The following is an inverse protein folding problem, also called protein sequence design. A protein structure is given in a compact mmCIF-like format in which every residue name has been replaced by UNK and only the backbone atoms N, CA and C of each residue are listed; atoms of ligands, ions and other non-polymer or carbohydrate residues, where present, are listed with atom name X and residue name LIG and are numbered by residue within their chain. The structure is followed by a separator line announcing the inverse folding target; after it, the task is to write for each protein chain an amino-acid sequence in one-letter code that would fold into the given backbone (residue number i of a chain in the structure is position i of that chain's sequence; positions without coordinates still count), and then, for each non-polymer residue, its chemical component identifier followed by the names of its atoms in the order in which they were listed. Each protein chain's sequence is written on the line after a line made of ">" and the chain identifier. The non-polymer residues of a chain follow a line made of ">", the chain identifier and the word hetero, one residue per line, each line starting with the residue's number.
data_IF_456018220402
#
_entry.id   IF_456018220402
#
_cell.length_a   1.000
_cell.length_b   1.000
_cell.length_c   1.000
_cell.angle_alpha   90.00
_cell.angle_beta   90.00
_cell.angle_gamma   90.00
#
_symmetry.space_group_name_H-M   'P 1'
#
loop_
_entity.id
_entity.type
_entity.pdbx_description
1 polymer ?
#
# COMPACT_ATOMS: atom_id res chain seq x y z
N UNK A 1 75.76 0.49 89.25
CA UNK A 1 74.53 1.48 89.47
C UNK A 1 73.89 1.47 87.73
N UNK A 2 72.72 0.85 87.53
CA UNK A 2 72.37 0.84 86.39
C UNK A 2 71.33 2.47 86.23
N UNK A 3 71.50 2.78 84.93
CA UNK A 3 70.95 3.82 84.14
C UNK A 3 69.49 3.39 83.33
N UNK A 4 68.54 3.67 83.51
CA UNK A 4 67.40 3.70 82.12
C UNK A 4 67.24 4.34 81.41
N UNK A 5 66.80 4.40 80.03
CA UNK A 5 66.22 5.24 78.87
C UNK A 5 64.74 4.92 78.57
N UNK A 6 63.91 5.48 78.84
CA UNK A 6 62.96 5.09 78.37
C UNK A 6 62.45 6.74 77.17
N UNK A 7 62.26 5.99 76.10
CA UNK A 7 61.34 6.68 75.17
C UNK A 7 60.20 6.82 75.45
N UNK A 8 59.79 7.91 74.78
CA UNK A 8 58.45 7.81 74.43
C UNK A 8 58.04 8.56 72.84
N UNK A 9 56.79 8.15 72.24
CA UNK A 9 56.55 7.68 70.71
C UNK A 9 55.39 8.99 70.43
N UNK A 10 55.47 9.84 69.88
CA UNK A 10 54.09 10.69 70.00
C UNK A 10 53.70 10.56 68.35
N UNK A 11 52.35 10.32 68.04
CA UNK A 11 51.70 9.38 67.24
C UNK A 11 51.68 11.06 66.48
N UNK A 12 51.65 10.78 65.26
CA UNK A 12 51.70 11.55 63.97
C UNK A 12 50.92 11.12 62.93
N UNK A 13 49.64 11.09 62.35
CA UNK A 13 49.15 10.95 61.55
C UNK A 13 48.71 11.40 60.63
N UNK A 14 48.99 11.47 59.04
CA UNK A 14 48.18 12.46 57.95
C UNK A 14 46.42 11.87 58.20
N UNK A 15 45.89 12.83 57.54
CA UNK A 15 45.15 13.12 57.19
C UNK A 15 44.20 13.01 55.67
N UNK A 16 42.93 12.60 55.70
CA UNK A 16 42.76 12.20 54.29
C UNK A 16 41.14 12.40 53.83
N UNK A 17 40.59 12.82 53.22
CA UNK A 17 39.27 13.47 52.32
C UNK A 17 39.06 13.01 51.36
N UNK A 18 37.92 12.45 50.97
CA UNK A 18 37.44 11.84 49.54
C UNK A 18 37.11 13.48 49.04
N UNK A 19 37.07 12.11 47.18
CA UNK A 19 36.78 12.85 46.16
C UNK A 19 35.42 12.57 45.66
N UNK A 20 35.00 13.60 44.81
CA UNK A 20 33.62 13.35 44.46
C UNK A 20 33.73 13.92 43.01
N UNK A 21 32.97 13.34 41.39
CA UNK A 21 33.04 14.67 40.48
C UNK A 21 31.06 13.87 39.80
N UNK A 22 31.00 14.89 39.49
CA UNK A 22 29.56 14.61 38.41
C UNK A 22 29.62 15.00 36.88
N UNK A 23 29.40 14.63 36.09
CA UNK A 23 29.21 14.37 35.11
C UNK A 23 28.69 13.84 33.59
N UNK A 24 27.96 13.88 32.80
CA UNK A 24 26.69 13.36 31.99
C UNK A 24 27.80 12.04 31.48
N UNK A 25 26.86 11.11 30.95
CA UNK A 25 27.17 9.99 30.44
C UNK A 25 28.45 9.64 29.36
N UNK A 26 29.22 9.18 29.78
CA UNK A 26 30.33 8.87 28.68
C UNK A 26 31.43 9.88 28.74
N UNK A 27 31.47 11.28 29.56
CA UNK A 27 32.27 12.00 29.82
C UNK A 27 33.44 11.39 30.57
N UNK A 28 34.99 12.20 30.40
CA UNK A 28 36.02 11.58 31.58
C UNK A 28 35.89 12.73 32.17
N UNK A 29 36.11 11.95 34.01
CA UNK A 29 35.78 13.18 35.07
C UNK A 29 37.36 12.91 35.58
N UNK A 30 37.39 14.10 36.54
CA UNK A 30 38.32 14.25 37.82
C UNK A 30 38.11 14.69 38.86
N UNK A 31 38.65 14.30 39.22
CA UNK A 31 38.59 14.39 41.14
C UNK A 31 40.36 14.38 41.80
N UNK A 32 39.97 15.31 42.82
CA UNK A 32 41.52 15.44 43.90
C UNK A 32 41.26 15.07 45.03
N UNK A 33 41.46 14.18 45.48
CA UNK A 33 41.23 13.43 47.33
C UNK A 33 41.84 14.71 47.87
N UNK A 34 41.93 15.19 48.75
CA UNK A 34 42.74 15.95 49.49
C UNK A 34 43.71 15.39 50.68
N UNK A 35 44.64 15.97 51.12
CA UNK A 35 45.65 14.67 52.08
C UNK A 35 46.27 15.99 52.85
N UNK A 36 46.66 15.72 53.96
CA UNK A 36 47.09 17.18 54.72
C UNK A 36 48.38 16.05 55.51
N UNK A 37 49.01 16.68 56.00
CA UNK A 37 49.97 16.64 57.02
C UNK A 37 49.23 17.18 58.40
N UNK A 38 50.30 16.97 59.48
CA UNK A 38 49.47 17.04 60.88
C UNK A 38 51.30 17.79 61.37
N UNK A 39 50.36 18.52 62.65
CA UNK A 39 51.50 18.85 63.58
C UNK A 39 51.32 18.26 65.03
N UNK A 40 52.26 18.09 65.50
CA UNK A 40 52.11 17.35 66.82
C UNK A 40 53.25 18.19 67.59
N UNK A 41 52.75 18.38 69.05
CA UNK A 41 53.65 18.79 70.19
C UNK A 41 54.55 17.61 70.66
N UNK A 42 55.93 18.47 70.44
CA UNK A 42 56.97 16.83 71.03
C UNK A 42 58.11 18.05 72.28
N UNK A 43 57.94 17.68 73.17
CA UNK A 43 58.70 19.17 74.65
C UNK A 43 59.20 19.86 74.20
N UNK A 44 57.52 20.42 73.87
CA UNK A 44 57.06 21.86 73.84
C UNK A 44 57.07 22.09 72.72
N UNK A 45 57.73 22.22 71.46
CA UNK A 45 57.63 22.24 70.07
C UNK A 45 57.22 21.93 68.98
N UNK A 46 56.47 22.55 68.02
CA UNK A 46 55.80 21.87 66.88
C UNK A 46 56.59 21.25 66.18
N UNK A 47 56.25 20.12 65.59
CA UNK A 47 56.82 19.07 64.81
C UNK A 47 55.96 18.68 64.07
N UNK A 48 56.47 19.15 62.43
CA UNK A 48 55.23 18.50 61.34
C UNK A 48 55.72 17.65 60.68
N UNK A 49 54.72 16.90 60.25
CA UNK A 49 54.67 15.86 58.77
C UNK A 49 54.14 16.34 57.98
N UNK A 50 54.87 15.91 56.80
CA UNK A 50 53.91 16.89 55.58
C UNK A 50 53.79 15.53 54.30
N UNK A 51 52.97 15.76 53.46
CA UNK A 51 52.64 14.66 52.52
C UNK A 51 53.95 14.92 51.56
N UNK A 52 54.44 13.24 51.26
CA UNK A 52 55.86 13.16 50.62
C UNK A 52 55.41 13.21 48.98
N UNK A 53 56.13 14.06 48.06
CA UNK A 53 56.26 14.45 47.38
C UNK A 53 56.14 12.89 46.60
N UNK A 54 55.19 13.05 45.20
CA UNK A 54 54.83 11.62 44.47
C UNK A 54 54.54 10.25 45.08
N UNK A 55 54.20 10.82 45.78
CA UNK A 55 53.66 9.75 46.89
C UNK A 55 52.07 9.32 46.70
N UNK A 56 51.40 10.01 45.85
CA UNK A 56 49.96 9.27 45.67
C UNK A 56 49.68 8.48 44.53
N UNK A 57 48.67 7.42 44.54
CA UNK A 57 48.76 5.80 44.12
C UNK A 57 47.37 5.84 44.17
N UNK A 58 47.06 4.87 43.43
CA UNK A 58 45.74 4.43 43.59
C UNK A 58 45.68 2.90 44.15
N UNK A 59 45.02 2.35 45.17
CA UNK A 59 44.99 0.68 45.02
C UNK A 59 43.58 -0.06 44.72
N UNK A 60 44.04 -1.24 44.00
CA UNK A 60 43.48 -2.20 43.25
C UNK A 60 42.37 -2.67 43.70
N UNK A 61 41.84 -3.38 43.36
CA UNK A 61 40.54 -4.40 44.27
C UNK A 61 41.25 -5.37 44.74
N UNK A 62 42.87 -5.62 45.05
CA UNK A 62 43.55 -6.60 45.78
C UNK A 62 44.23 -5.41 46.99
N UNK A 63 44.36 -4.73 47.39
CA UNK A 63 45.09 -3.81 47.31
C UNK A 63 46.73 -3.33 47.16
N UNK A 64 47.04 -3.94 46.03
CA UNK A 64 48.52 -3.15 45.26
C UNK A 64 48.04 -1.79 45.36
N UNK A 65 49.28 -1.33 44.97
CA UNK A 65 49.69 -0.01 44.91
C UNK A 65 49.70 0.26 43.45
N UNK A 66 48.88 1.07 42.38
CA UNK A 66 49.44 1.08 41.37
C UNK A 66 48.73 2.49 40.39
N UNK A 67 49.57 2.84 39.41
CA UNK A 67 49.17 4.27 38.59
C UNK A 67 48.01 4.34 37.90
N UNK A 68 47.27 3.08 37.51
CA UNK A 68 45.76 2.93 36.98
C UNK A 68 45.73 1.42 37.26
N UNK A 69 44.23 1.57 37.27
CA UNK A 69 43.26 -0.05 37.52
C UNK A 69 42.10 0.20 37.09
N UNK A 70 41.21 -0.87 36.68
CA UNK A 70 39.76 -1.15 36.52
C UNK A 70 38.43 -0.50 37.06
N UNK A 71 37.77 0.35 36.40
CA UNK A 71 36.61 1.12 37.06
C UNK A 71 35.60 -0.03 37.00
N UNK A 72 34.89 -0.08 37.88
CA UNK A 72 33.69 -1.73 37.76
C UNK A 72 32.31 -0.54 38.14
N UNK A 73 31.41 -1.15 37.25
CA UNK A 73 30.38 -0.76 38.45
C UNK A 73 29.83 -0.98 39.61
N UNK A 74 28.49 -0.63 40.42
CA UNK A 74 28.01 -0.74 41.38
C UNK A 74 28.08 -2.30 42.07
N UNK A 75 28.39 -3.53 41.11
CA UNK A 75 28.14 -4.65 41.19
C UNK A 75 29.72 -5.20 41.90
N UNK A 76 30.87 -4.09 41.38
CA UNK A 76 31.80 -4.38 41.58
C UNK A 76 32.82 -5.20 40.56
N UNK A 77 32.35 -6.14 39.60
CA UNK A 77 32.43 -7.02 39.03
C UNK A 77 32.53 -6.58 37.57
N UNK A 78 31.57 -5.68 36.90
CA UNK A 78 31.12 -5.32 35.73
C UNK A 78 32.20 -4.30 35.37
N UNK A 79 32.96 -4.69 34.25
CA UNK A 79 33.95 -3.41 33.74
C UNK A 79 33.53 -2.43 32.88
N UNK A 80 33.21 -1.02 33.80
CA UNK A 80 33.17 0.17 32.94
C UNK A 80 33.91 1.41 32.76
N UNK A 81 35.16 1.07 32.77
CA UNK A 81 36.38 1.87 32.46
C UNK A 81 37.58 1.74 32.86
N UNK A 82 38.28 2.48 33.42
CA UNK A 82 39.38 3.01 34.11
C UNK A 82 39.75 4.00 35.04
N UNK A 83 40.56 3.99 35.70
CA UNK A 83 41.01 4.78 36.76
C UNK A 83 42.59 5.05 36.39
N UNK A 84 43.03 6.09 36.51
CA UNK A 84 44.61 6.65 36.30
C UNK A 84 44.32 7.83 37.69
N UNK A 85 45.98 7.64 38.19
CA UNK A 85 46.45 8.98 38.84
C UNK A 85 47.34 9.73 38.28
N UNK A 86 47.68 10.94 38.73
CA UNK A 86 48.78 11.86 38.50
C UNK A 86 49.55 11.85 40.36
N UNK A 87 50.87 11.03 40.46
CA UNK A 87 51.49 11.06 41.65
C UNK A 87 51.87 12.23 41.78
N UNK A 88 51.74 13.74 41.20
CA UNK A 88 52.36 14.54 41.55
C UNK A 88 51.51 15.18 42.03
N UNK A 89 50.60 15.13 41.87
CA UNK A 89 48.74 16.04 42.32
C UNK A 89 48.11 15.25 43.04
N UNK A 90 48.22 14.11 43.10
CA UNK A 90 46.97 13.14 43.30
C UNK A 90 45.79 13.40 42.50
N UNK A 91 45.43 14.03 41.52
CA UNK A 91 44.49 13.79 40.81
C UNK A 91 44.05 12.58 40.02
N UNK A 92 42.84 12.05 40.24
CA UNK A 92 42.00 10.51 39.57
C UNK A 92 41.51 11.06 38.39
N UNK A 93 41.69 10.88 36.92
CA UNK A 93 41.09 10.38 36.24
C UNK A 93 40.56 9.15 36.07
N UNK A 94 39.13 9.36 35.53
CA UNK A 94 38.15 8.51 35.43
C UNK A 94 37.89 8.50 33.92
N UNK A 95 38.24 7.50 33.41
CA UNK A 95 37.53 6.96 32.01
C UNK A 95 37.07 6.38 31.34
N UNK A 96 35.30 6.32 31.20
CA UNK A 96 34.64 5.10 30.89
C UNK A 96 35.15 4.64 29.54
N UNK A 97 35.23 3.45 29.32
CA UNK A 97 34.92 2.77 28.19
C UNK A 97 33.74 1.99 27.77
N UNK A 98 32.94 1.95 28.81
CA UNK A 98 31.06 1.64 28.62
C UNK A 98 30.58 2.92 28.89
N UNK A 99 30.65 3.71 27.26
CA UNK A 99 30.01 5.19 27.30
C UNK A 99 28.66 4.74 27.66
N UNK A 100 27.82 3.82 27.60
CA UNK A 100 26.12 3.69 27.42
C UNK A 100 25.84 3.25 28.79
N UNK A 101 26.85 3.09 29.98
CA UNK A 101 26.62 2.82 31.30
C UNK A 101 26.29 3.78 32.27
N UNK A 102 25.27 3.88 32.64
CA UNK A 102 24.53 4.89 33.23
C UNK A 102 24.44 4.86 35.12
N UNK A 103 24.98 3.58 35.44
CA UNK A 103 24.40 3.15 36.86
C UNK A 103 25.82 4.14 38.05
N UNK A 104 25.72 3.76 39.17
CA UNK A 104 26.49 4.21 40.12
C UNK A 104 27.75 3.36 40.06
N UNK A 105 28.86 4.06 39.99
CA UNK A 105 30.58 3.74 39.89
C UNK A 105 31.11 3.28 41.33
N UNK A 106 31.65 2.09 41.45
CA UNK A 106 32.38 1.33 43.10
C UNK A 106 33.51 2.58 42.82
N UNK A 107 33.32 3.03 43.85
CA UNK A 107 35.07 4.30 45.00
C UNK A 107 35.75 3.49 44.32
N UNK A 108 37.28 4.22 44.04
CA UNK A 108 38.46 3.86 43.94
C UNK A 108 39.37 4.88 44.83
N UNK A 109 40.30 3.64 46.06
CA UNK A 109 40.80 4.09 47.14
C UNK A 109 42.08 4.49 46.31
N UNK A 110 42.55 6.02 46.75
CA UNK A 110 43.89 6.60 46.50
C UNK A 110 44.26 6.80 47.47
N UNK A 111 45.26 6.75 48.00
CA UNK A 111 46.17 6.40 49.11
C UNK A 111 47.49 7.44 48.85
N UNK A 112 47.72 8.20 50.01
CA UNK A 112 49.18 8.86 49.84
C UNK A 112 50.02 8.83 51.26
N UNK A 113 51.66 9.33 50.99
CA UNK A 113 52.61 8.49 52.30
C UNK A 113 53.00 10.20 52.67
N UNK A 114 52.97 9.57 54.04
CA UNK A 114 53.89 11.36 55.05
C UNK A 114 55.38 11.09 54.91
N UNK A 115 55.74 12.07 55.07
CA UNK A 115 57.37 12.58 55.43
C UNK A 115 58.16 11.11 56.27
N UNK A 116 57.11 11.30 57.06
CA UNK A 116 57.28 9.80 58.34
C UNK A 116 56.92 8.62 57.92
N UNK A 117 56.68 8.24 56.63
CA UNK A 117 56.37 7.06 56.36
C UNK A 117 55.30 6.36 56.32
N UNK A 118 54.18 7.04 57.18
CA UNK A 118 52.73 6.87 57.62
C UNK A 118 51.71 7.27 56.44
N UNK A 119 51.24 5.85 55.51
CA UNK A 119 49.88 5.89 54.33
C UNK A 119 48.64 6.09 55.28
N UNK A 120 48.16 7.19 54.49
CA UNK A 120 46.43 6.97 54.78
C UNK A 120 45.98 6.99 53.45
N UNK A 121 44.58 6.07 53.53
CA UNK A 121 43.99 6.26 51.96
C UNK A 121 42.42 6.88 52.27
N UNK A 122 41.97 7.41 51.18
CA UNK A 122 40.26 7.76 50.92
C UNK A 122 39.78 7.53 49.49
N UNK A 123 38.96 7.73 49.11
CA UNK A 123 38.24 7.42 48.14
C UNK A 123 38.20 8.42 46.92
N UNK A 124 37.92 8.10 45.73
CA UNK A 124 37.43 9.04 44.91
C UNK A 124 36.35 8.10 43.85
N UNK A 125 35.00 9.13 43.47
CA UNK A 125 33.63 8.16 43.30
C UNK A 125 33.46 9.52 41.67
N UNK A 126 33.55 9.11 40.65
CA UNK A 126 32.53 9.63 39.95
C UNK A 126 31.09 9.31 39.60
N UNK A 127 30.32 10.63 39.80
CA UNK A 127 28.53 10.46 39.14
C UNK A 127 28.74 10.74 38.46
N UNK A 128 27.61 9.60 37.33
CA UNK A 128 27.02 9.65 36.13
C UNK A 128 26.10 10.22 36.10
N UNK A 129 25.90 11.01 35.43
CA UNK A 129 24.47 11.74 34.79
C UNK A 129 23.77 11.51 33.58
N UNK A 130 22.82 10.15 34.05
CA UNK A 130 22.15 9.97 32.32
C UNK A 130 21.73 10.93 31.68
N UNK A 131 22.11 10.47 30.30
CA UNK A 131 21.90 11.41 28.89
C UNK A 131 21.26 10.26 28.02
N UNK A 132 20.29 9.94 27.73
CA UNK A 132 19.50 8.97 26.62
C UNK A 132 18.81 9.64 25.83
N UNK A 133 18.91 9.22 24.57
CA UNK A 133 18.53 9.76 23.25
C UNK A 133 16.77 9.42 23.13
N UNK A 134 15.85 10.67 22.78
CA UNK A 134 14.54 10.11 22.39
C UNK A 134 13.97 9.83 20.92
N UNK A 135 13.14 9.13 20.94
CA UNK A 135 12.38 9.20 19.60
C UNK A 135 10.78 9.19 19.43
N UNK A 136 10.33 9.93 18.11
CA UNK A 136 9.22 9.86 18.09
C UNK A 136 8.40 9.68 16.76
N UNK A 137 7.07 8.35 17.08
CA UNK A 137 6.74 7.91 15.79
C UNK A 137 6.35 8.28 14.75
N UNK A 138 6.50 7.63 13.72
CA UNK A 138 5.73 8.43 12.66
C UNK A 138 4.48 7.60 11.45
N UNK A 139 3.78 8.57 11.09
CA UNK A 139 2.51 7.50 10.33
C UNK A 139 2.26 7.92 9.18
N UNK A 140 1.94 7.46 8.16
CA UNK A 140 1.73 7.95 6.75
C UNK A 140 0.23 7.49 6.44
N UNK A 141 0.02 7.98 5.34
CA UNK A 141 -1.19 7.92 4.72
C UNK A 141 -1.20 7.86 3.38
N UNK A 142 -1.69 7.22 2.29
CA UNK A 142 -1.32 7.39 1.17
C UNK A 142 -2.82 6.04 0.67
N UNK A 143 -2.95 6.17 -1.24
CA UNK A 143 -3.85 5.39 -2.01
C UNK A 143 -3.06 3.68 -1.89
N UNK A 144 -4.20 3.13 -2.28
CA UNK A 144 -3.61 1.31 -2.46
C UNK A 144 -2.60 1.36 -3.91
N UNK A 145 -1.48 1.06 -3.53
CA UNK A 145 -0.21 0.37 -4.47
C UNK A 145 0.67 1.27 -4.36
N UNK A 146 0.64 2.91 -3.77
CA UNK A 146 1.84 3.69 -3.92
C UNK A 146 2.48 3.67 -2.61
N UNK A 147 4.14 3.94 -3.11
CA UNK A 147 4.82 3.58 -1.96
C UNK A 147 5.15 5.03 -1.08
N UNK A 148 5.08 4.92 0.41
CA UNK A 148 4.98 5.83 1.20
C UNK A 148 6.64 5.60 1.80
N UNK A 149 6.78 6.73 2.45
CA UNK A 149 8.32 7.15 3.33
C UNK A 149 7.59 8.23 4.33
N UNK A 150 8.04 7.20 5.49
CA UNK A 150 8.08 7.78 6.63
C UNK A 150 9.67 8.03 7.86
N UNK A 151 9.70 8.86 8.47
CA UNK A 151 10.72 8.97 9.47
C UNK A 151 10.32 9.27 10.81
N UNK A 152 10.38 8.32 11.40
CA UNK A 152 10.34 8.94 12.92
C UNK A 152 11.92 9.38 13.33
N UNK A 153 11.44 10.62 14.54
CA UNK A 153 12.47 11.46 14.97
C UNK A 153 12.82 10.74 15.50
N UNK A 154 14.70 11.25 15.51
CA UNK A 154 15.76 11.01 17.04
C UNK A 154 16.33 12.26 16.83
N UNK A 155 16.39 12.54 18.38
CA UNK A 155 16.87 13.45 18.84
C UNK A 155 17.86 12.89 19.87
N UNK A 156 19.59 13.47 20.70
CA UNK A 156 20.34 13.29 21.17
C UNK A 156 19.65 13.78 22.53
N UNK A 157 20.00 13.24 23.73
CA UNK A 157 19.42 13.56 25.01
C UNK A 157 20.38 15.01 25.34
N UNK A 158 19.75 15.46 26.08
CA UNK A 158 19.89 16.74 26.74
C UNK A 158 19.87 16.77 27.94
N UNK A 159 20.88 17.21 28.93
CA UNK A 159 20.36 17.31 30.42
C UNK A 159 21.40 18.33 30.71
N UNK A 160 21.06 18.48 32.15
CA UNK A 160 21.75 20.07 32.91
C UNK A 160 22.70 19.35 33.89
N UNK A 161 24.00 19.93 34.14
CA UNK A 161 24.88 19.58 35.45
C UNK A 161 25.68 20.83 35.58
N UNK A 162 25.54 20.67 36.81
CA UNK A 162 26.10 22.05 37.61
C UNK A 162 25.60 23.58 36.60
N UNK A 163 24.39 23.24 35.98
CA UNK A 163 24.16 24.77 35.44
C UNK A 163 24.46 24.94 34.17
N UNK A 164 25.13 23.87 33.53
CA UNK A 164 25.81 23.85 32.55
C UNK A 164 24.76 22.86 31.68
N UNK A 165 23.99 23.09 30.28
CA UNK A 165 23.32 22.18 29.49
C UNK A 165 24.57 21.39 28.44
N UNK A 166 24.46 20.41 28.51
CA UNK A 166 25.24 19.02 28.11
C UNK A 166 24.43 18.18 27.07
N UNK A 167 24.81 17.99 25.59
CA UNK A 167 23.99 17.31 24.63
C UNK A 167 24.92 16.22 24.53
N UNK A 168 24.45 14.83 24.07
CA UNK A 168 25.05 13.58 23.08
C UNK A 168 24.23 13.36 22.16
N UNK A 169 24.68 14.03 20.95
CA UNK A 169 24.08 13.24 19.70
C UNK A 169 23.72 12.23 19.18
N UNK A 170 22.49 12.07 18.39
CA UNK A 170 22.41 10.95 17.85
C UNK A 170 23.80 10.31 17.22
N UNK A 171 24.56 9.34 16.83
CA UNK A 171 25.93 8.91 16.00
C UNK A 171 24.98 8.63 14.29
N UNK A 172 25.67 9.58 14.13
CA UNK A 172 24.90 9.44 12.32
C UNK A 172 26.22 8.29 11.63
N UNK A 173 27.12 8.06 11.86
CA UNK A 173 27.84 6.74 11.56
C UNK A 173 27.74 5.42 11.72
N UNK A 174 26.34 5.29 12.89
CA UNK A 174 25.65 3.98 12.94
C UNK A 174 24.67 4.18 12.18
N UNK A 175 24.57 3.04 11.52
CA UNK A 175 23.19 3.10 10.26
C UNK A 175 22.09 2.57 11.09
N UNK A 176 20.56 3.44 11.00
CA UNK A 176 19.37 3.30 11.58
C UNK A 176 19.15 1.66 11.35
N UNK A 177 18.56 0.82 11.96
CA UNK A 177 17.84 -0.53 11.91
C UNK A 177 16.55 -0.96 12.02
N UNK A 178 15.62 -1.89 11.82
CA UNK A 178 14.55 -2.44 12.53
C UNK A 178 15.31 -2.70 13.92
N UNK A 179 14.56 -3.52 14.84
CA UNK A 179 14.74 -3.89 16.27
C UNK A 179 15.30 -5.32 15.72
N UNK A 180 15.10 -6.02 15.10
CA UNK A 180 15.37 -6.62 14.73
C UNK A 180 17.00 -7.11 14.40
N UNK A 181 17.82 -5.66 14.30
CA UNK A 181 19.09 -5.71 13.42
C UNK A 181 19.18 -5.38 11.56
N UNK A 182 17.97 -5.87 11.32
CA UNK A 182 17.85 -5.94 9.87
C UNK A 182 17.61 -4.19 9.55
N UNK A 183 17.43 -4.58 8.15
CA UNK A 183 17.55 -3.43 6.93
C UNK A 183 15.98 -3.14 6.71
N UNK A 184 15.50 -5.00 5.95
CA UNK A 184 14.41 -4.98 5.06
C UNK A 184 13.84 -6.28 5.33
N UNK A 185 12.00 -6.10 6.15
CA UNK A 185 11.45 -6.51 7.04
C UNK A 185 10.00 -6.82 5.67
N UNK A 186 9.78 -7.98 5.16
CA UNK A 186 8.13 -8.45 4.61
C UNK A 186 7.36 -9.04 4.95
N UNK A 187 6.09 -8.30 4.95
CA UNK A 187 4.88 -8.97 5.81
C UNK A 187 3.99 -9.53 4.96
N UNK A 188 4.10 -11.04 4.55
CA UNK A 188 3.16 -10.97 3.88
C UNK A 188 1.47 -10.74 3.72
N UNK A 189 0.87 -10.32 2.27
CA UNK A 189 0.12 -9.69 2.17
C UNK A 189 -0.08 -8.57 2.47
N UNK A 190 0.84 -7.79 2.82
CA UNK A 190 1.07 -6.68 3.50
C UNK A 190 1.94 -5.42 2.58
N UNK A 191 3.29 -6.38 2.68
CA UNK A 191 4.25 -5.05 1.64
C UNK A 191 5.63 -5.34 2.52
N UNK A 192 6.44 -4.97 1.88
CA UNK A 192 8.24 -4.77 2.19
C UNK A 192 8.70 -3.05 2.75
N UNK A 193 9.08 -3.35 3.90
CA UNK A 193 9.54 -1.80 4.69
C UNK A 193 11.00 -2.44 4.44
N UNK A 194 11.96 -0.89 4.17
CA UNK A 194 13.43 -1.13 4.26
C UNK A 194 13.60 0.18 4.96
N UNK A 195 14.70 0.41 5.64
CA UNK A 195 15.25 1.19 6.77
C UNK A 195 16.54 1.76 6.09
N UNK A 196 16.60 3.16 5.66
CA UNK A 196 17.56 4.06 5.34
C UNK A 196 18.49 4.05 6.23
N UNK A 197 19.97 4.13 6.59
CA UNK A 197 20.92 4.87 7.82
C UNK A 197 20.48 6.02 8.32
N UNK A 198 19.65 6.92 7.64
CA UNK A 198 19.02 8.08 8.00
C UNK A 198 17.73 7.84 9.15
N UNK A 199 17.82 6.67 8.78
CA UNK A 199 16.27 6.25 10.03
C UNK A 199 15.26 6.35 8.93
N UNK A 200 14.88 6.99 7.82
CA UNK A 200 13.97 7.05 6.74
C UNK A 200 12.99 5.05 6.00
N UNK A 201 12.20 5.52 6.40
CA UNK A 201 11.25 3.94 6.31
C UNK A 201 10.70 4.31 4.91
N UNK A 202 11.19 3.44 3.98
CA UNK A 202 10.26 3.09 2.69
C UNK A 202 9.53 2.31 2.63
N UNK A 203 8.02 2.13 2.79
CA UNK A 203 7.20 1.07 2.60
C UNK A 203 6.33 0.70 1.42
N UNK A 204 6.58 -0.12 0.70
CA UNK A 204 6.23 -0.59 -0.75
C UNK A 204 5.45 -2.02 -0.34
N UNK A 205 3.44 -1.72 -0.59
CA UNK A 205 2.91 -2.12 -0.05
C UNK A 205 2.73 -3.17 -1.14
N UNK A 206 2.10 -4.63 -1.25
CA UNK A 206 1.13 -4.85 -2.08
C UNK A 206 0.17 -4.61 -2.80
N UNK A 207 0.07 -4.61 -3.68
CA UNK A 207 -0.92 -4.07 -4.91
C UNK A 207 -2.51 -3.96 -4.25
N UNK A 208 -2.47 -5.28 -3.55
CA UNK A 208 -4.08 -5.73 -2.98
C UNK A 208 -4.29 -5.38 -1.45
N UNK A 209 -3.25 -4.52 -1.22
CA UNK A 209 -3.49 -4.20 0.48
C UNK A 209 -4.02 -3.12 0.67
N UNK A 210 -4.67 -2.94 1.70
CA UNK A 210 -5.83 -1.71 2.16
C UNK A 210 -5.49 -1.97 3.63
N UNK A 211 -6.01 -0.82 4.37
CA UNK A 211 -6.12 -0.56 5.92
C UNK A 211 -4.17 -0.41 6.21
N UNK A 212 -4.22 -0.29 7.81
CA UNK A 212 -3.35 0.02 8.33
C UNK A 212 -2.37 -1.26 8.53
N UNK A 213 -0.91 -1.47 8.05
CA UNK A 213 -0.07 -1.87 7.92
C UNK A 213 0.54 -1.88 9.15
N UNK A 214 1.09 -3.27 9.98
CA UNK A 214 1.81 -3.75 11.42
C UNK A 214 2.76 -2.67 11.62
N UNK A 215 2.88 -1.89 12.95
CA UNK A 215 3.96 -1.15 12.81
C UNK A 215 5.65 -1.98 12.63
N UNK A 216 6.27 -1.07 12.31
CA UNK A 216 7.86 -1.81 12.58
C UNK A 216 8.39 -0.23 13.37
N UNK A 217 9.44 -1.32 14.06
CA UNK A 217 10.44 -0.38 15.27
C UNK A 217 11.63 0.00 14.54
N UNK A 218 11.84 1.32 14.52
CA UNK A 218 13.34 1.36 14.10
C UNK A 218 14.01 1.66 15.10
N UNK A 219 15.25 1.62 15.06
CA UNK A 219 16.19 1.58 16.20
C UNK A 219 17.45 3.07 15.84
N UNK A 220 18.03 3.45 16.50
CA UNK A 220 19.19 4.77 16.32
C UNK A 220 19.58 4.59 17.55
N UNK A 221 21.23 4.84 17.66
CA UNK A 221 21.79 4.68 18.79
C UNK A 221 22.41 6.63 18.53
N UNK A 222 23.12 7.02 20.50
CA UNK A 222 23.88 8.09 20.23
C UNK A 222 25.38 7.90 20.52
N UNK A 223 25.88 9.21 20.47
CA UNK A 223 27.53 8.78 20.39
C UNK A 223 27.95 8.13 21.55
N UNK A 224 27.12 8.02 22.66
CA UNK A 224 27.62 7.03 23.79
C UNK A 224 26.95 5.39 23.70
N UNK A 225 26.10 5.14 22.32
CA UNK A 225 25.97 3.68 22.17
C UNK A 225 24.28 3.64 23.08
N UNK A 226 24.21 4.58 23.50
CA UNK A 226 22.88 4.31 24.14
C UNK A 226 21.78 4.61 22.81
N UNK A 227 20.45 3.51 22.83
CA UNK A 227 19.55 3.44 21.82
C UNK A 227 18.28 3.95 22.21
N UNK A 228 17.68 4.47 21.29
CA UNK A 228 16.36 4.97 21.04
C UNK A 228 15.76 4.33 19.90
N UNK A 229 14.49 4.10 19.99
CA UNK A 229 13.19 3.29 19.31
C UNK A 229 12.33 3.73 18.82
N UNK A 230 11.64 4.04 17.77
CA UNK A 230 10.26 4.10 17.60
C UNK A 230 9.57 3.88 16.64
N UNK A 231 8.24 3.52 16.40
CA UNK A 231 7.67 3.25 15.38
C UNK A 231 7.07 3.90 13.91
N UNK A 232 7.13 3.06 12.86
CA UNK A 232 6.61 3.61 11.40
C UNK A 232 5.39 2.83 11.07
N UNK A 233 4.34 3.81 10.95
CA UNK A 233 2.94 2.81 10.57
C UNK A 233 2.05 3.40 9.53
N UNK A 234 2.31 2.72 8.29
CA UNK A 234 1.84 2.95 7.17
C UNK A 234 0.30 2.31 7.19
N UNK A 235 -0.85 3.74 6.88
CA UNK A 235 -1.80 3.38 5.96
C UNK A 235 -2.07 3.52 5.04
N UNK A 236 -3.29 2.73 4.25
CA UNK A 236 -3.11 2.43 2.85
C UNK A 236 -5.29 2.29 2.41
N UNK A 237 -5.00 3.77 1.93
CA UNK A 237 -6.71 4.10 1.57
C UNK A 237 -7.14 3.31 0.17
N UNK A 238 -8.16 2.55 0.05
CA UNK A 238 -8.60 1.96 -1.17
C UNK A 238 -8.99 2.93 -2.38
N UNK A 239 -8.30 1.75 -3.63
CA UNK A 239 -9.12 2.43 -5.06
C UNK A 239 -9.92 1.90 -5.46
N UNK A 240 -10.28 2.08 -5.72
CA UNK A 240 -11.80 0.92 -6.34
C UNK A 240 -12.23 2.13 -7.62
N UNK A 241 -12.31 1.01 -9.15
CA UNK A 241 -12.82 1.51 -10.25
C UNK A 241 -14.22 1.62 -9.94
N UNK A 242 -14.42 2.48 -11.36
CA UNK A 242 -16.38 1.96 -11.40
C UNK A 242 -16.45 2.20 -12.89
N UNK A 243 -17.95 1.60 -13.13
CA UNK A 243 -18.24 1.33 -14.40
C UNK A 243 -20.06 1.50 -14.19
N UNK A 244 -20.27 2.65 -15.41
CA UNK A 244 -21.45 2.42 -15.82
C UNK A 244 -22.09 1.75 -17.05
N UNK A 245 -22.92 1.03 -16.71
CA UNK A 245 -23.90 0.31 -17.94
C UNK A 245 -23.65 0.26 -19.58
N UNK A 246 -24.22 -0.04 -20.53
CA UNK A 246 -24.44 0.19 -21.86
C UNK A 246 -25.52 -0.64 -22.31
N UNK A 247 -26.33 0.58 -23.22
CA UNK A 247 -27.41 -0.07 -23.91
C UNK A 247 -27.55 0.27 -25.24
N UNK A 248 -28.18 -0.82 -26.52
CA UNK A 248 -28.17 -0.31 -27.66
C UNK A 248 -29.55 -0.69 -28.15
N UNK A 249 -30.21 -0.29 -29.32
CA UNK A 249 -31.18 -0.26 -30.03
C UNK A 249 -30.61 -0.30 -31.47
N UNK A 250 -31.24 -1.48 -31.73
CA UNK A 250 -30.78 -2.02 -33.12
C UNK A 250 -32.15 -2.56 -33.76
N UNK A 251 -32.33 -2.71 -35.46
CA UNK A 251 -33.57 -3.43 -36.15
C UNK A 251 -32.99 -5.01 -36.18
N UNK A 252 -33.86 -5.99 -36.01
CA UNK A 252 -33.40 -7.23 -36.39
C UNK A 252 -32.68 -7.90 -36.90
N UNK A 253 -31.62 -8.39 -37.39
CA UNK A 253 -30.75 -8.97 -37.96
C UNK A 253 -29.47 -8.35 -38.19
N UNK A 254 -29.56 -6.70 -37.19
CA UNK A 254 -28.45 -5.95 -36.96
C UNK A 254 -27.48 -6.34 -35.89
N UNK A 255 -26.14 -6.07 -36.44
CA UNK A 255 -25.09 -6.12 -35.65
C UNK A 255 -25.23 -5.20 -34.57
N UNK A 256 -25.41 -5.01 -33.48
CA UNK A 256 -25.05 -3.86 -32.86
C UNK A 256 -23.86 -3.65 -31.85
N UNK A 257 -23.17 -2.69 -31.47
CA UNK A 257 -21.72 -2.35 -30.69
C UNK A 257 -22.33 -1.58 -29.35
N UNK A 258 -21.87 -1.95 -28.32
CA UNK A 258 -21.70 -1.43 -26.93
C UNK A 258 -20.68 -1.24 -26.28
N UNK A 259 -20.80 -0.15 -25.56
CA UNK A 259 -19.43 -0.40 -24.75
C UNK A 259 -19.89 0.48 -23.46
N UNK A 260 -19.77 -0.51 -22.04
CA UNK A 260 -19.70 -0.07 -20.80
C UNK A 260 -18.42 0.78 -20.45
N UNK A 261 -18.67 2.31 -19.45
CA UNK A 261 -17.62 3.30 -19.04
C UNK A 261 -17.50 2.27 -18.12
N UNK A 262 -15.66 2.49 -18.27
CA UNK A 262 -15.26 2.39 -17.05
C UNK A 262 -14.18 3.26 -16.49
N UNK A 263 -14.17 3.52 -15.29
CA UNK A 263 -14.13 4.89 -14.66
C UNK A 263 -12.61 4.63 -13.50
N UNK A 264 -11.52 5.21 -13.62
CA UNK A 264 -10.66 4.45 -12.58
C UNK A 264 -10.75 5.16 -11.19
N UNK A 265 -10.53 4.74 -10.35
CA UNK A 265 -11.30 5.07 -9.20
C UNK A 265 -10.18 6.28 -8.29
N UNK A 266 -8.86 6.68 -8.97
CA UNK A 266 -8.00 7.62 -8.91
C UNK A 266 -6.81 8.01 -9.61
N UNK A 267 -6.92 8.61 -10.27
CA UNK A 267 -5.65 9.43 -11.55
C UNK A 267 -4.79 8.44 -11.18
N UNK A 268 -4.07 8.11 -10.36
CA UNK A 268 -2.74 7.71 -10.01
C UNK A 268 -2.67 5.89 -9.79
N UNK A 269 -3.77 5.51 -10.28
CA UNK A 269 -4.63 4.08 -10.49
C UNK A 269 -5.19 4.39 -11.61
N UNK A 270 -4.51 4.03 -13.03
CA UNK A 270 -5.42 4.01 -13.99
C UNK A 270 -6.19 2.77 -14.87
N UNK A 271 -6.89 2.27 -15.38
CA UNK A 271 -7.41 1.02 -15.82
C UNK A 271 -6.50 0.94 -16.30
N UNK A 272 -6.67 -1.29 -16.40
CA UNK A 272 -5.15 -1.78 -16.77
C UNK A 272 -5.41 -2.22 -18.17
N UNK A 273 -4.77 -1.62 -18.98
CA UNK A 273 -4.84 -2.17 -20.56
C UNK A 273 -4.49 -3.04 -21.09
N UNK A 274 -3.11 -3.28 -19.72
CA UNK A 274 -2.79 -4.47 -20.32
C UNK A 274 -3.14 -6.03 -20.03
N UNK A 275 -4.59 -6.08 -19.53
CA UNK A 275 -5.22 -7.39 -19.35
C UNK A 275 -6.68 -6.68 -19.85
N UNK A 276 -7.41 -7.65 -20.79
CA UNK A 276 -7.85 -7.55 -21.38
C UNK A 276 -9.12 -7.94 -20.57
N UNK A 277 -10.66 -6.77 -21.31
CA UNK A 277 -11.77 -7.05 -20.32
C UNK A 277 -12.35 -8.78 -20.58
N UNK A 278 -13.13 -8.72 -19.91
CA UNK A 278 -13.50 -10.28 -19.82
C UNK A 278 -15.39 -10.29 -19.49
N UNK A 279 -16.23 -11.18 -19.53
CA UNK A 279 -17.84 -11.34 -19.22
C UNK A 279 -17.04 -12.10 -18.02
N UNK A 280 -17.87 -11.85 -16.94
CA UNK A 280 -18.32 -12.70 -15.56
C UNK A 280 -17.72 -13.61 -15.02
N UNK A 281 -17.75 -14.93 -16.41
CA UNK A 281 -17.50 -16.16 -16.25
C UNK A 281 -15.71 -15.95 -16.82
N UNK A 282 -15.66 -14.91 -17.21
CA UNK A 282 -13.84 -15.03 -17.82
C UNK A 282 -13.72 -15.03 -19.13
N UNK A 283 -14.60 -15.69 -19.64
CA UNK A 283 -15.20 -15.74 -21.21
C UNK A 283 -14.72 -14.64 -22.06
N UNK A 284 -14.82 -14.49 -23.01
CA UNK A 284 -14.72 -13.03 -24.47
C UNK A 284 -15.55 -13.48 -25.07
N UNK A 285 -16.52 -15.06 -25.51
CA UNK A 285 -17.53 -14.82 -25.96
C UNK A 285 -18.56 -15.85 -25.66
N UNK A 286 -19.72 -15.71 -25.61
CA UNK A 286 -21.11 -16.09 -24.92
C UNK A 286 -22.04 -15.89 -26.00
N UNK A 287 -22.80 -17.28 -26.51
CA UNK A 287 -24.07 -17.90 -26.93
C UNK A 287 -25.08 -17.96 -26.06
N UNK A 288 -26.32 -17.40 -26.51
CA UNK A 288 -27.61 -17.85 -25.84
C UNK A 288 -28.52 -18.04 -27.01
N UNK A 289 -29.01 -19.02 -26.80
CA UNK A 289 -29.80 -19.86 -27.91
C UNK A 289 -31.24 -18.77 -28.04
N UNK A 290 -30.83 -18.90 -29.75
CA UNK A 290 -32.77 -17.93 -30.19
C UNK A 290 -32.58 -16.64 -29.55
N UNK A 291 -31.44 -15.97 -29.18
CA UNK A 291 -30.99 -14.66 -28.88
C UNK A 291 -29.90 -14.06 -29.55
N UNK A 292 -28.89 -14.51 -29.36
CA UNK A 292 -27.14 -14.42 -30.64
C UNK A 292 -26.28 -14.43 -29.89
N UNK A 293 -25.38 -13.79 -30.47
CA UNK A 293 -23.71 -14.10 -29.74
C UNK A 293 -22.97 -12.90 -29.23
N UNK A 294 -22.39 -12.63 -28.44
CA UNK A 294 -21.79 -12.20 -27.70
C UNK A 294 -20.41 -12.16 -27.46
N UNK A 295 -19.35 -11.05 -28.02
CA UNK A 295 -17.99 -11.42 -27.72
C UNK A 295 -17.40 -9.59 -27.59
N UNK A 296 -16.35 -9.71 -25.90
CA UNK A 296 -15.87 -8.47 -26.05
C UNK A 296 -14.79 -8.84 -26.20
N UNK A 297 -14.27 -7.22 -26.58
CA UNK A 297 -13.40 -6.91 -27.15
C UNK A 297 -12.40 -6.77 -26.11
N UNK A 298 -10.22 -6.52 -26.05
CA UNK A 298 -9.75 -5.94 -24.88
C UNK A 298 -9.89 -4.49 -24.02
N UNK A 299 -10.41 -3.87 -24.87
CA UNK A 299 -11.20 -2.39 -24.37
C UNK A 299 -12.57 -2.54 -23.79
N UNK A 300 -13.17 -3.49 -23.53
CA UNK A 300 -14.44 -3.49 -22.93
C UNK A 300 -15.48 -3.53 -23.96
N UNK A 301 -15.12 -2.93 -25.38
CA UNK A 301 -16.58 -2.99 -26.17
C UNK A 301 -17.14 -4.58 -26.53
N UNK A 302 -18.41 -4.43 -26.19
CA UNK A 302 -19.09 -5.56 -27.09
C UNK A 302 -19.79 -5.47 -28.06
N UNK A 303 -19.45 -6.31 -28.96
CA UNK A 303 -20.02 -6.79 -30.19
C UNK A 303 -21.28 -8.24 -29.86
N UNK A 304 -22.84 -7.52 -30.10
CA UNK A 304 -23.60 -8.26 -29.92
C UNK A 304 -24.17 -8.45 -31.76
N UNK A 305 -24.33 -10.34 -32.33
CA UNK A 305 -24.75 -10.66 -33.23
C UNK A 305 -26.32 -11.41 -33.27
N UNK A 306 -27.27 -10.59 -33.03
CA UNK A 306 -28.59 -11.40 -32.98
C UNK A 306 -28.96 -12.56 -33.35
N UNK A 307 -29.47 -13.33 -33.33
CA UNK A 307 -30.54 -14.65 -34.03
C UNK A 307 -31.27 -14.13 -34.75
N UNK A 308 -31.70 -14.31 -36.11
CA UNK A 308 -32.41 -13.29 -37.44
C UNK A 308 -33.79 -13.86 -36.61
N UNK A 309 -34.27 -14.56 -35.86
CA UNK A 309 -35.31 -14.72 -35.53
C UNK A 309 -35.73 -13.59 -34.01
N UNK A 310 -34.61 -12.98 -33.57
CA UNK A 310 -34.81 -12.91 -32.13
C UNK A 310 -35.49 -11.30 -32.68
N UNK A 311 -36.28 -10.38 -31.43
CA UNK A 311 -37.12 -9.32 -31.07
C UNK A 311 -36.77 -9.47 -29.76
N UNK A 312 -36.94 -8.12 -29.82
CA UNK A 312 -37.35 -7.53 -27.86
C UNK A 312 -35.69 -7.44 -27.47
N UNK A 313 -35.54 -7.23 -25.95
CA UNK A 313 -34.65 -6.72 -24.87
C UNK A 313 -34.03 -7.99 -24.92
N UNK A 314 -32.47 -8.21 -25.27
CA UNK A 314 -31.87 -9.20 -24.98
C UNK A 314 -31.21 -9.43 -23.61
N UNK A 315 -30.87 -10.28 -23.14
CA UNK A 315 -30.35 -10.84 -21.63
C UNK A 315 -29.19 -9.66 -21.35
N UNK A 316 -29.23 -9.25 -20.68
CA UNK A 316 -27.97 -8.46 -20.29
C UNK A 316 -26.62 -9.63 -19.54
N UNK A 317 -25.60 -8.96 -20.76
CA UNK A 317 -24.19 -9.20 -20.33
C UNK A 317 -23.63 -9.13 -19.56
N UNK A 318 -22.59 -9.34 -18.45
CA UNK A 318 -21.47 -8.14 -17.44
C UNK A 318 -20.31 -8.23 -18.25
N UNK A 319 -19.42 -6.79 -18.44
CA UNK A 319 -18.01 -7.07 -18.61
C UNK A 319 -17.56 -6.54 -17.46
N UNK A 320 -16.62 -7.17 -17.50
CA UNK A 320 -15.20 -6.77 -15.94
C UNK A 320 -13.89 -6.36 -16.59
N UNK A 321 -13.55 -5.54 -16.03
CA UNK A 321 -11.90 -4.78 -16.52
C UNK A 321 -11.31 -4.39 -14.89
N UNK A 322 -9.98 -4.16 -14.79
CA UNK A 322 -9.52 -4.71 -13.42
C UNK A 322 -8.51 -2.92 -13.45
N UNK A 323 -8.36 -1.79 -12.65
CA UNK A 323 -7.11 -1.39 -12.42
C UNK A 323 -5.95 -1.88 -12.36
N UNK A 324 -4.82 -1.01 -12.49
CA UNK A 324 -3.43 -1.09 -11.93
C UNK A 324 -2.63 -1.77 -11.28
N UNK A 325 -3.81 -1.74 -10.07
CA UNK A 325 -4.01 -2.64 -8.52
C UNK A 325 -4.37 -3.73 -8.83
N UNK A 326 -5.28 -4.71 -9.51
CA UNK A 326 -5.89 -5.67 -9.86
C UNK A 326 -7.56 -5.56 -9.26
N UNK A 327 -7.58 -4.27 -8.68
CA UNK A 327 -9.23 -3.89 -8.48
C UNK A 327 -10.01 -4.11 -9.53
N UNK A 328 -11.79 -4.72 -9.34
CA UNK A 328 -12.51 -5.35 -10.65
C UNK A 328 -13.35 -3.68 -10.27
N UNK A 329 -14.17 -3.78 -11.74
CA UNK A 329 -15.12 -3.36 -12.19
C UNK A 329 -15.98 -3.70 -12.68
N UNK A 330 -17.53 -3.68 -12.97
CA UNK A 330 -18.22 -4.54 -13.62
C UNK A 330 -18.99 -3.45 -14.06
N UNK A 331 -19.86 -3.47 -15.31
CA UNK A 331 -20.81 -2.94 -15.97
C UNK A 331 -22.18 -3.82 -16.96
N UNK A 332 -23.12 -4.39 -17.40
CA UNK A 332 -23.93 -4.66 -17.87
C UNK A 332 -23.68 -3.97 -19.32
N UNK A 333 -24.05 -4.77 -20.20
CA UNK A 333 -24.63 -4.41 -21.78
C UNK A 333 -25.93 -5.00 -22.41
N UNK A 334 -26.60 -4.59 -22.94
CA UNK A 334 -28.38 -4.84 -22.21
C UNK A 334 -28.27 -3.90 -24.46
N UNK A 335 -28.33 -5.36 -24.83
CA UNK A 335 -29.20 -4.78 -26.64
C UNK A 335 -30.48 -4.98 -26.69
N UNK A 336 -31.34 -3.61 -27.44
CA UNK A 336 -32.57 -4.21 -27.74
C UNK A 336 -32.67 -4.49 -29.75
N UNK A 337 -33.65 -5.48 -29.87
CA UNK A 337 -33.82 -5.78 -31.19
C UNK A 337 -35.39 -5.26 -31.50
N UNK A 338 -35.53 -4.44 -32.23
CA UNK A 338 -36.77 -3.86 -32.87
C UNK A 338 -36.93 -4.72 -34.15
N UNK A 339 -38.22 -5.39 -34.35
CA UNK A 339 -38.90 -6.15 -35.44
C UNK A 339 -38.87 -5.33 -36.99
N UNK A 340 -38.46 -5.64 -38.13
CA UNK A 340 -38.61 -5.65 -39.18
C UNK A 340 -39.97 -6.08 -39.55
N UNK A 341 -40.58 -4.91 -40.38
CA UNK A 341 -42.73 -5.13 -40.27
C UNK A 341 -42.45 -4.63 -42.01
N UNK A 342 -43.75 -5.09 -42.10
CA UNK A 342 -43.79 -5.17 -43.89
C UNK A 342 -45.30 -4.28 -43.80
N UNK A 343 -45.38 -3.63 -44.75
CA UNK A 343 -46.38 -2.75 -44.98
C UNK A 343 -47.25 -2.46 -46.33
N UNK A 344 -48.33 -3.37 -46.46
CA UNK A 344 -48.85 -3.30 -47.72
C UNK A 344 -49.19 -2.16 -48.36
N UNK A 345 -49.50 -1.90 -49.49
CA UNK A 345 -49.77 -1.17 -50.28
C UNK A 345 -51.22 -1.77 -51.32
N UNK A 346 -52.54 -1.29 -50.76
CA UNK A 346 -53.64 -2.33 -52.25
C UNK A 346 -53.71 -1.49 -53.24
N UNK A 347 -54.10 -1.79 -54.08
CA UNK A 347 -54.16 -1.43 -55.81
C UNK A 347 -55.81 -1.79 -55.89
N UNK A 348 -56.18 -0.93 -56.77
CA UNK A 348 -57.83 -1.39 -57.50
C UNK A 348 -57.18 -1.15 -59.20
N UNK A 349 -58.39 -1.52 -59.42
CA UNK A 349 -58.36 -1.20 -61.38
C UNK A 349 -59.44 -1.13 -61.61
N UNK A 350 -60.09 -0.88 -62.67
CA UNK A 350 -61.22 -0.78 -63.94
C UNK A 350 -61.38 -0.35 -64.85
N UNK A 351 -61.82 -0.93 -65.79
CA UNK A 351 -61.79 -1.71 -66.96
C UNK A 351 -63.22 -2.26 -67.71
N UNK A 352 -63.54 -2.47 -69.20
CA UNK A 352 -64.26 -2.49 -69.39
C UNK A 352 -64.81 -4.01 -69.36
N UNK A 353 -66.11 -4.77 -69.63
CA UNK A 353 -66.09 -5.95 -69.73
C UNK A 353 -65.15 -6.94 -70.40
N UNK A 354 -65.17 -8.45 -69.78
CA UNK A 354 -64.13 -8.73 -70.47
C UNK A 354 -62.82 -8.81 -70.88
N UNK A 355 -61.96 -7.41 -70.38
CA UNK A 355 -60.65 -6.87 -70.04
C UNK A 355 -59.89 -7.66 -68.88
N UNK A 356 -59.13 -8.08 -69.28
CA UNK A 356 -57.92 -8.67 -68.15
C UNK A 356 -57.84 -7.25 -67.60
N UNK A 357 -57.39 -7.25 -66.31
CA UNK A 357 -56.45 -5.96 -65.59
C UNK A 357 -55.51 -6.30 -64.50
N UNK A 358 -54.30 -5.70 -64.57
CA UNK A 358 -53.28 -6.13 -63.99
C UNK A 358 -52.85 -4.86 -63.11
N UNK A 359 -52.54 -5.04 -61.89
CA UNK A 359 -52.06 -4.61 -60.62
C UNK A 359 -51.11 -4.76 -59.92
N UNK A 360 -50.32 -3.97 -59.58
CA UNK A 360 -49.19 -4.63 -58.83
C UNK A 360 -49.45 -4.07 -57.42
N UNK A 361 -50.05 -5.17 -56.03
CA UNK A 361 -49.52 -4.68 -55.00
C UNK A 361 -48.04 -4.11 -54.69
N UNK A 362 -48.24 -3.35 -53.67
CA UNK A 362 -46.87 -2.85 -53.32
C UNK A 362 -46.20 -3.82 -51.78
N UNK A 363 -45.37 -3.62 -50.78
CA UNK A 363 -44.68 -4.09 -49.90
C UNK A 363 -43.56 -3.18 -49.75
N UNK A 364 -44.06 -2.66 -48.35
CA UNK A 364 -42.36 -1.55 -47.60
C UNK A 364 -42.30 -2.02 -46.76
N UNK A 365 -40.23 -2.59 -46.81
CA UNK A 365 -39.73 -3.05 -45.49
C UNK A 365 -39.42 -1.77 -44.60
N UNK A 366 -39.88 -1.74 -43.30
CA UNK A 366 -38.98 -0.60 -42.54
C UNK A 366 -37.86 -0.92 -42.55
N UNK A 367 -36.74 -1.75 -42.58
CA UNK A 367 -35.52 -2.09 -42.91
C UNK A 367 -35.07 -2.96 -44.52
N UNK A 368 -34.53 -2.78 -45.21
CA UNK A 368 -34.08 -3.21 -46.27
C UNK A 368 -32.10 -3.45 -46.12
N UNK A 369 -32.27 -3.38 -45.55
CA UNK A 369 -30.39 -3.54 -44.99
C UNK A 369 -30.30 -4.85 -44.20
N UNK A 370 -31.21 -5.09 -43.63
CA UNK A 370 -31.39 -6.43 -42.62
C UNK A 370 -32.49 -7.75 -43.31
N UNK A 371 -33.25 -7.16 -44.34
CA UNK A 371 -34.54 -7.93 -44.58
C UNK A 371 -34.62 -7.91 -46.05
N UNK A 372 -34.87 -8.90 -46.83
CA UNK A 372 -35.44 -9.09 -48.18
C UNK A 372 -36.72 -9.91 -48.23
N UNK A 373 -37.68 -9.14 -49.35
CA UNK A 373 -39.02 -9.88 -49.52
C UNK A 373 -38.53 -10.84 -50.26
N UNK A 374 -38.52 -12.47 -49.54
CA UNK A 374 -38.35 -13.82 -50.69
C UNK A 374 -39.78 -14.26 -51.39
N UNK A 375 -40.68 -14.15 -50.80
CA UNK A 375 -42.17 -14.62 -51.74
C UNK A 375 -42.83 -13.59 -51.72
N UNK A 376 -43.75 -13.77 -52.55
CA UNK A 376 -45.36 -13.28 -52.98
C UNK A 376 -46.40 -14.08 -53.42
N UNK A 377 -47.37 -14.61 -52.41
CA UNK A 377 -47.83 -15.79 -52.58
C UNK A 377 -49.61 -15.08 -52.72
N UNK A 378 -50.17 -15.48 -53.60
CA UNK A 378 -51.99 -15.43 -53.33
C UNK A 378 -52.43 -16.14 -52.04
N UNK A 379 -53.33 -15.69 -51.58
CA UNK A 379 -54.66 -16.39 -50.16
C UNK A 379 -55.43 -16.34 -51.56
N UNK A 380 -55.67 -17.91 -51.24
CA UNK A 380 -56.71 -18.71 -51.90
C UNK A 380 -57.79 -18.15 -51.02
N UNK A 381 -59.28 -17.84 -51.56
CA UNK A 381 -60.35 -17.24 -50.88
C UNK A 381 -60.92 -18.50 -50.33
N UNK A 382 -60.29 -19.64 -50.63
CA UNK A 382 -61.89 -20.99 -50.34
C UNK A 382 -61.01 -21.49 -48.85
N UNK A 383 -59.72 -21.07 -48.71
CA UNK A 383 -58.62 -21.99 -47.50
C UNK A 383 -58.73 -20.72 -46.55
N UNK A 384 -58.41 -19.14 -47.07
CA UNK A 384 -57.86 -18.20 -46.61
C UNK A 384 -56.34 -17.88 -45.85
N UNK A 385 -56.01 -19.10 -46.59
CA UNK A 385 -54.48 -19.74 -46.65
C UNK A 385 -53.44 -19.47 -48.02
N UNK A 386 -52.41 -18.83 -47.70
CA UNK A 386 -51.15 -18.66 -48.74
C UNK A 386 -51.16 -19.60 -49.46
N UNK A 387 -50.78 -19.50 -51.04
CA UNK A 387 -51.62 -21.34 -51.81
C UNK A 387 -49.83 -20.80 -52.84
N UNK A 388 -49.28 -22.40 -53.12
CA UNK A 388 -48.10 -21.87 -54.36
C UNK A 388 -48.95 -22.50 -55.38
N UNK A 389 -49.96 -22.27 -55.75
CA UNK A 389 -50.58 -22.04 -57.25
C UNK A 389 -50.45 -20.19 -57.77
N UNK A 390 -50.02 -20.49 -58.84
CA UNK A 390 -50.03 -18.87 -58.98
C UNK A 390 -51.24 -18.64 -59.87
N UNK A 391 -52.22 -19.34 -59.50
CA UNK A 391 -53.82 -19.56 -60.30
C UNK A 391 -54.76 -19.37 -58.90
N UNK A 392 -55.43 -18.74 -59.05
CA UNK A 392 -56.78 -18.92 -58.09
C UNK A 392 -58.23 -18.11 -58.57
N UNK A 393 -59.36 -19.27 -58.52
CA UNK A 393 -60.74 -19.00 -59.35
C UNK A 393 -61.39 -18.41 -58.06
N UNK A 394 -61.90 -17.68 -58.53
CA UNK A 394 -63.68 -17.05 -57.88
C UNK A 394 -64.77 -17.12 -58.87
N UNK A 395 -65.50 -18.31 -58.33
CA UNK A 395 -66.63 -18.96 -59.46
C UNK A 395 -68.01 -17.83 -59.73
N UNK A 396 -68.07 -17.41 -60.72
CA UNK A 396 -69.20 -16.26 -61.16
C UNK A 396 -68.05 -14.99 -61.89
N UNK A 397 -66.92 -14.95 -60.82
CA UNK A 397 -66.31 -14.18 -61.23
C UNK A 397 -65.26 -13.67 -61.99
N UNK A 398 -64.50 -14.62 -62.22
CA UNK A 398 -62.89 -14.70 -62.62
C UNK A 398 -61.65 -15.51 -61.92
N UNK A 399 -60.62 -15.22 -62.78
CA UNK A 399 -59.27 -15.61 -62.20
C UNK A 399 -58.31 -14.69 -62.10
N UNK A 400 -57.75 -14.77 -61.11
CA UNK A 400 -56.19 -13.93 -60.56
C UNK A 400 -55.32 -15.02 -60.99
N UNK A 401 -54.13 -14.49 -61.62
CA UNK A 401 -52.61 -14.72 -61.62
C UNK A 401 -51.75 -14.50 -60.98
N UNK A 402 -50.77 -14.20 -60.03
CA UNK A 402 -49.85 -13.60 -59.67
C UNK A 402 -48.54 -14.02 -60.44
N UNK A 403 -47.76 -12.89 -60.74
CA UNK A 403 -46.29 -13.35 -61.37
C UNK A 403 -45.62 -13.39 -59.84
N UNK A 404 -45.10 -14.29 -59.19
CA UNK A 404 -44.53 -14.41 -58.24
C UNK A 404 -43.38 -13.60 -57.69
N UNK A 405 -42.58 -13.23 -59.20
CA UNK A 405 -41.45 -12.26 -59.03
C UNK A 405 -41.81 -11.20 -58.91
N UNK A 406 -42.57 -10.25 -59.76
CA UNK A 406 -42.75 -8.95 -59.51
C UNK A 406 -44.11 -8.91 -58.33
N UNK A 407 -44.72 -9.91 -58.80
CA UNK A 407 -46.11 -9.27 -57.27
C UNK A 407 -47.35 -9.10 -58.53
N UNK A 408 -47.07 -8.69 -59.17
CA UNK A 408 -48.16 -8.27 -60.59
C UNK A 408 -49.13 -9.42 -60.24
N UNK A 409 -50.93 -9.01 -60.10
CA UNK A 409 -51.87 -9.40 -60.39
C UNK A 409 -52.14 -9.32 -61.77
N UNK A 410 -52.80 -10.16 -61.94
CA UNK A 410 -54.27 -10.15 -63.25
C UNK A 410 -55.19 -10.63 -63.33
N UNK A 411 -56.57 -10.63 -62.96
CA UNK A 411 -57.39 -10.29 -63.17
C UNK A 411 -57.73 -10.58 -64.02
N UNK A 412 -58.70 -11.97 -64.70
CA UNK A 412 -59.57 -12.66 -65.76
C UNK A 412 -60.33 -12.88 -65.85
N UNK A 413 -61.61 -11.56 -65.74
CA UNK A 413 -62.55 -11.76 -65.64
C UNK A 413 -63.86 -13.22 -66.34
N UNK A 414 -64.33 -13.70 -65.70
CA UNK A 414 -65.43 -14.59 -66.55
C UNK A 414 -66.21 -14.03 -67.78
N UNK A 415 -66.76 -14.54 -68.59
CA UNK A 415 -67.18 -14.26 -69.41
C UNK A 415 -68.64 -13.50 -69.08
N UNK A 416 -69.10 -12.64 -69.26
CA UNK A 416 -70.49 -11.86 -68.64
C UNK A 416 -70.47 -11.19 -67.10
N UNK A 417 -69.18 -11.18 -66.75
CA UNK A 417 -68.91 -10.65 -65.45
C UNK A 417 -68.95 -9.25 -65.63
N UNK A 418 -69.96 -8.41 -64.75
CA UNK A 418 -69.74 -6.88 -64.35
C UNK A 418 -70.55 -6.73 -62.99
N UNK A 419 -69.66 -5.52 -62.73
CA UNK A 419 -69.31 -5.22 -61.31
C UNK A 419 -68.05 -5.14 -60.57
N UNK A 420 -68.60 -4.97 -59.21
CA UNK A 420 -67.20 -5.02 -58.51
C UNK A 420 -66.52 -6.37 -57.80
N UNK A 421 -65.74 -7.08 -58.25
CA UNK A 421 -65.25 -8.60 -58.07
C UNK A 421 -64.77 -8.18 -56.54
N UNK A 422 -65.12 -9.38 -55.69
CA UNK A 422 -64.87 -9.69 -54.33
C UNK A 422 -63.05 -9.57 -54.08
N UNK A 423 -61.85 -9.80 -55.08
CA UNK A 423 -60.64 -9.22 -55.16
C UNK A 423 -59.67 -10.40 -54.41
N UNK A 424 -58.47 -10.31 -54.25
CA UNK A 424 -57.78 -11.31 -54.34
C UNK A 424 -56.69 -10.80 -52.90
N UNK A 425 -56.56 -11.55 -51.76
CA UNK A 425 -55.41 -11.04 -51.55
C UNK A 425 -53.77 -11.39 -51.63
N UNK A 426 -52.75 -10.85 -51.00
CA UNK A 426 -51.40 -10.81 -51.54
C UNK A 426 -50.61 -10.86 -50.02
N UNK A 427 -50.10 -12.06 -50.19
CA UNK A 427 -49.18 -12.48 -48.64
C UNK A 427 -47.51 -12.10 -49.60
N UNK A 428 -46.73 -11.76 -49.04
CA UNK A 428 -45.42 -11.56 -48.50
C UNK A 428 -44.78 -11.85 -48.16
N UNK A 429 -43.55 -12.87 -47.70
CA UNK A 429 -42.82 -13.51 -46.73
C UNK A 429 -41.31 -12.14 -47.08
N UNK A 430 -40.89 -11.75 -45.77
CA UNK A 430 -39.46 -11.28 -45.58
C UNK A 430 -38.57 -12.60 -44.97
N UNK A 431 -37.30 -12.45 -45.60
CA UNK A 431 -36.16 -13.00 -44.48
C UNK A 431 -35.27 -12.15 -44.33
N UNK A 432 -34.98 -12.12 -42.83
CA UNK A 432 -34.07 -11.67 -42.30
C UNK A 432 -32.59 -12.28 -42.69
N UNK A 433 -31.43 -11.01 -42.54
CA UNK A 433 -30.50 -11.50 -42.32
C UNK A 433 -29.41 -10.66 -42.29
N UNK A 434 -28.87 -11.42 -40.83
CA UNK A 434 -27.26 -10.92 -40.48
C UNK A 434 -26.67 -9.86 -41.22
N UNK A 435 -26.83 -8.28 -40.78
CA UNK A 435 -25.86 -7.46 -41.46
C UNK A 435 -24.76 -7.09 -40.91
#
# INVERSE_FOLDING_TARGET
>A
SDASYTPTVVAAVPTANPATSKDIQGATQTGTPTFAGTTVQVNGQDKAITIKDNSYTLLDKDGNEVSSTTAYAEDGTTEIGTYSIDPATGQVTFTPTDKSYTGKVTPVKVQAESSNGIKVDTTYTPEIVPVTPTATPAETTDIQGATQKGKPEFKGGTVTVDGVEKTVAINENVPATFEDGSTTKTVDGVGTFTVAADGTVTFVPEKSFVGTAPAVTVVREDMNGSKASATYTPTVTPVTPTATPAETTGVQGATQTGKPVFTEGNSRVPMNDDVAATFDDGSTTKTVDGVGTYTVAADGTVTFVPDPSFTGTAPAITVVREDKNGSKASATYTPTVNPVTLTPTNKVSEDIQNVPQTETPTFALSNDETAQITSKKLIDPATGQPTDETTVTVAGEGTYTIDPTTGAVTFTPEKDFVGTATGVKVQATATITNA
#
